data_IF_168086659596
#
_entry.id   IF_168086659596
#
_cell.length_a   1.000
_cell.length_b   1.000
_cell.length_c   1.000
_cell.angle_alpha   90.00
_cell.angle_beta   90.00
_cell.angle_gamma   90.00
#
_symmetry.space_group_name_H-M   'P 1'
#
loop_
_entity.id
_entity.type
_entity.pdbx_description
1 polymer ?
#
# COMPACT_ATOMS: atom_id res chain seq x y z
N UNK A 1 -38.64 -11.73 108.01
CA UNK A 1 -37.61 -11.99 106.66
C UNK A 1 -36.89 -10.82 106.72
N UNK A 2 -35.88 -10.38 107.56
CA UNK A 2 -34.42 -10.88 107.38
C UNK A 2 -33.13 -9.60 107.44
N UNK A 3 -32.87 -8.69 108.22
CA UNK A 3 -31.88 -8.01 107.64
C UNK A 3 -30.60 -7.73 107.22
N UNK A 4 -30.16 -6.79 107.25
CA UNK A 4 -28.83 -5.94 107.82
C UNK A 4 -27.93 -6.37 106.69
N UNK A 5 -26.37 -5.64 105.77
CA UNK A 5 -25.74 -4.78 106.79
C UNK A 5 -24.99 -3.64 105.47
N UNK A 6 -24.66 -2.59 106.52
CA UNK A 6 -23.62 -1.34 106.18
C UNK A 6 -22.52 -2.71 105.91
N UNK A 7 -21.20 -1.67 105.00
CA UNK A 7 -19.42 -1.30 105.08
C UNK A 7 -19.02 -1.45 104.03
N UNK A 8 -18.35 0.02 103.48
CA UNK A 8 -17.63 0.89 103.85
C UNK A 8 -15.91 -0.18 103.30
N UNK A 9 -14.98 0.92 103.41
CA UNK A 9 -13.13 1.08 103.05
C UNK A 9 -12.63 1.01 101.84
N UNK A 10 -11.89 1.90 101.39
CA UNK A 10 -10.90 1.94 101.07
C UNK A 10 -9.62 1.76 99.57
N UNK A 11 -9.63 2.55 98.84
CA UNK A 11 -8.01 2.40 98.34
C UNK A 11 -7.14 1.18 97.46
N UNK A 12 -6.79 1.16 96.65
CA UNK A 12 -5.57 0.49 95.91
C UNK A 12 -4.98 1.91 94.84
N UNK A 13 -3.86 1.86 95.07
CA UNK A 13 -3.09 2.45 93.97
C UNK A 13 -1.98 1.14 93.03
N UNK A 14 -2.48 1.47 92.06
CA UNK A 14 -1.54 0.60 91.30
C UNK A 14 -1.10 1.20 89.66
N UNK A 15 0.36 1.64 89.65
CA UNK A 15 1.36 1.39 88.77
C UNK A 15 0.71 1.35 87.04
N UNK A 16 0.80 2.27 86.71
CA UNK A 16 1.64 2.58 85.29
C UNK A 16 2.20 1.50 84.57
N UNK A 17 1.81 1.02 83.99
CA UNK A 17 2.35 -0.08 82.49
C UNK A 17 2.33 0.90 80.95
N UNK A 18 3.61 1.49 80.70
CA UNK A 18 3.86 2.08 79.19
C UNK A 18 3.55 1.37 78.16
N UNK A 19 2.69 0.89 77.52
CA UNK A 19 2.49 0.07 76.22
C UNK A 19 3.00 0.68 75.19
N UNK A 20 4.51 0.17 74.55
CA UNK A 20 4.97 0.66 73.51
C UNK A 20 4.30 0.14 72.22
N UNK A 21 3.75 0.89 71.87
CA UNK A 21 3.19 0.56 70.47
C UNK A 21 4.23 -0.18 69.49
N UNK A 22 3.87 -1.19 68.86
CA UNK A 22 4.07 -2.09 67.75
C UNK A 22 4.58 -1.15 66.57
N UNK A 23 5.79 -1.21 66.35
CA UNK A 23 6.15 -0.93 64.96
C UNK A 23 5.58 -0.77 63.83
N UNK A 24 5.13 -0.20 62.82
CA UNK A 24 4.01 0.29 62.08
C UNK A 24 4.48 -1.09 60.91
N UNK A 25 3.23 -2.03 60.42
CA UNK A 25 4.07 -2.95 59.21
C UNK A 25 4.88 -2.44 58.19
N UNK A 26 5.76 -3.18 57.71
CA UNK A 26 6.35 -2.47 56.42
C UNK A 26 5.42 -2.33 55.64
N UNK A 27 5.79 -1.07 54.57
CA UNK A 27 5.18 -1.03 53.30
C UNK A 27 5.12 -2.13 52.52
N UNK A 28 3.59 -2.03 52.05
CA UNK A 28 3.80 -3.48 50.74
C UNK A 28 4.41 -3.09 49.80
N UNK A 29 5.14 -4.62 49.18
CA UNK A 29 6.18 -4.84 48.41
C UNK A 29 6.07 -3.82 46.83
N UNK A 30 6.77 -2.75 47.12
CA UNK A 30 6.28 -1.87 45.52
C UNK A 30 6.11 -2.92 44.64
N UNK A 31 4.45 -2.82 43.92
CA UNK A 31 4.47 -4.06 43.22
C UNK A 31 4.98 -3.00 41.71
N UNK A 32 6.27 -3.43 41.16
CA UNK A 32 7.29 -2.98 39.98
C UNK A 32 6.64 -3.12 39.12
N UNK A 33 5.42 -2.14 38.21
CA UNK A 33 4.65 -2.61 36.96
C UNK A 33 5.40 -3.22 36.35
N UNK A 34 5.28 -4.47 36.16
CA UNK A 34 6.05 -5.49 34.63
C UNK A 34 5.77 -3.75 33.82
N UNK A 35 6.66 -3.98 32.69
CA UNK A 35 6.68 -2.92 31.40
C UNK A 35 5.51 -3.73 31.09
N UNK A 36 4.80 -2.66 30.65
CA UNK A 36 3.59 -2.98 29.75
C UNK A 36 4.26 -3.16 28.35
N UNK A 37 3.70 -4.27 27.46
CA UNK A 37 4.85 -4.54 26.40
C UNK A 37 4.52 -3.47 25.16
N UNK A 38 5.55 -3.04 24.44
CA UNK A 38 5.36 -1.88 23.67
C UNK A 38 5.38 -2.99 22.66
N UNK A 39 4.24 -3.10 21.31
CA UNK A 39 4.19 -4.11 20.34
C UNK A 39 3.13 -3.53 19.30
N UNK A 40 2.21 -2.93 19.34
CA UNK A 40 0.54 -3.35 18.35
C UNK A 40 1.10 -2.09 17.33
N UNK A 41 1.59 -0.77 17.72
CA UNK A 41 1.30 0.44 17.43
C UNK A 41 2.70 0.84 16.00
N UNK A 42 3.55 0.43 16.65
CA UNK A 42 4.54 0.52 15.71
C UNK A 42 5.07 -0.35 14.66
N UNK A 43 4.88 -1.60 14.82
CA UNK A 43 4.73 -2.96 13.53
C UNK A 43 3.70 -2.47 12.65
N UNK A 44 2.25 -1.95 13.47
CA UNK A 44 1.04 -1.53 12.18
C UNK A 44 1.68 -0.58 11.80
N UNK A 45 3.11 0.03 12.33
CA UNK A 45 3.15 1.65 11.58
C UNK A 45 3.89 1.39 9.84
N UNK A 46 4.92 0.35 10.54
CA UNK A 46 6.23 -0.17 9.70
C UNK A 46 5.71 -1.21 7.86
N UNK A 47 4.82 -2.07 8.47
CA UNK A 47 4.34 -2.60 7.50
C UNK A 47 3.62 -2.33 5.90
N UNK A 48 2.82 -1.39 6.79
CA UNK A 48 1.90 -0.29 6.07
C UNK A 48 2.73 0.40 4.93
N UNK A 49 3.95 1.57 5.86
CA UNK A 49 4.70 1.82 5.24
C UNK A 49 5.74 0.90 4.14
N UNK A 50 5.83 0.23 4.01
CA UNK A 50 6.37 -0.91 3.38
C UNK A 50 5.90 -1.40 2.63
N UNK A 51 4.52 -1.57 2.80
CA UNK A 51 3.61 -1.73 1.74
C UNK A 51 3.41 -0.50 0.25
N UNK A 52 3.36 0.54 1.22
CA UNK A 52 3.42 1.78 0.52
C UNK A 52 3.94 2.06 -0.37
N UNK A 53 5.42 1.89 -0.03
CA UNK A 53 7.16 2.13 -0.68
C UNK A 53 6.95 0.89 -1.90
N UNK A 54 6.84 -0.31 -1.75
CA UNK A 54 6.25 -1.37 -3.13
C UNK A 54 5.61 -0.77 -3.79
N UNK A 55 4.39 -0.41 -3.50
CA UNK A 55 3.62 -0.22 -4.02
C UNK A 55 3.75 0.94 -5.64
N UNK A 56 4.78 1.98 -4.57
CA UNK A 56 5.34 2.94 -5.38
C UNK A 56 6.00 2.97 -6.25
N UNK A 57 6.68 1.66 -6.01
CA UNK A 57 8.31 0.98 -7.08
C UNK A 57 7.29 0.54 -8.31
N UNK A 58 6.13 -0.44 -8.08
CA UNK A 58 5.49 -1.44 -8.57
C UNK A 58 4.69 -0.02 -9.89
N UNK A 59 4.16 0.62 -9.42
CA UNK A 59 3.99 2.04 -10.19
C UNK A 59 5.01 2.30 -11.09
N UNK A 60 6.11 2.49 -10.71
CA UNK A 60 7.16 3.49 -11.39
C UNK A 60 8.03 2.22 -12.01
N UNK A 61 7.77 1.13 -12.24
CA UNK A 61 8.32 -0.17 -12.76
C UNK A 61 7.50 -0.30 -14.28
N UNK A 62 5.80 -0.26 -13.68
CA UNK A 62 4.98 -0.57 -14.87
C UNK A 62 5.05 1.03 -16.15
N UNK A 63 5.38 2.38 -15.53
CA UNK A 63 5.30 3.74 -15.97
C UNK A 63 6.60 3.55 -16.92
N UNK A 64 7.54 2.71 -16.61
CA UNK A 64 8.66 2.73 -17.34
C UNK A 64 8.74 1.91 -18.58
N UNK A 65 7.40 1.12 -18.48
CA UNK A 65 7.37 -0.21 -19.68
C UNK A 65 7.43 0.41 -20.71
N UNK A 66 7.16 -0.42 -22.10
CA UNK A 66 6.68 -0.16 -23.21
C UNK A 66 6.31 -1.27 -24.48
N UNK A 67 5.41 -0.72 -25.34
CA UNK A 67 5.28 -1.82 -25.87
C UNK A 67 5.54 -1.69 -27.62
N UNK A 68 6.03 -2.09 -28.65
CA UNK A 68 6.24 -1.39 -30.09
C UNK A 68 5.68 -2.56 -30.63
N UNK A 69 4.89 -1.71 -31.94
CA UNK A 69 4.65 -2.43 -32.88
C UNK A 69 5.17 -2.46 -34.64
N UNK A 70 4.81 -3.14 -35.04
CA UNK A 70 5.31 -3.36 -36.58
C UNK A 70 4.26 -1.96 -37.56
N UNK A 71 5.33 -1.49 -38.57
CA UNK A 71 4.27 -0.36 -39.51
C UNK A 71 3.42 -0.66 -39.99
N UNK A 72 1.92 -0.50 -39.45
CA UNK A 72 0.79 -0.05 -40.16
C UNK A 72 -0.02 -1.21 -39.07
N UNK A 73 0.63 -1.91 -38.04
CA UNK A 73 -0.01 -2.93 -37.45
C UNK A 73 -0.35 -2.46 -35.75
N UNK A 74 -1.16 -3.59 -35.01
CA UNK A 74 -1.51 -3.11 -34.14
C UNK A 74 -1.82 -4.69 -33.23
N UNK A 75 -1.31 -5.61 -34.07
CA UNK A 75 -0.63 -6.70 -33.57
C UNK A 75 -0.04 -7.24 -32.49
N UNK A 76 0.12 -7.86 -31.22
CA UNK A 76 1.16 -8.02 -30.31
C UNK A 76 2.07 -8.80 -30.79
N UNK A 77 3.15 -8.26 -31.18
CA UNK A 77 4.89 -8.87 -31.28
C UNK A 77 4.83 -10.10 -29.74
N UNK A 78 5.42 -10.86 -29.82
CA UNK A 78 5.72 -11.72 -28.97
C UNK A 78 6.83 -11.24 -27.91
N UNK A 79 7.58 -10.45 -28.11
CA UNK A 79 8.35 -9.76 -27.07
C UNK A 79 7.75 -8.54 -26.34
N UNK A 80 6.15 -7.88 -27.03
CA UNK A 80 5.27 -7.44 -26.07
C UNK A 80 4.55 -7.81 -25.19
N UNK A 81 4.50 -9.36 -25.71
CA UNK A 81 3.68 -10.29 -24.99
C UNK A 81 4.24 -10.30 -23.30
N UNK A 82 5.74 -10.73 -23.63
CA UNK A 82 6.75 -10.45 -22.27
C UNK A 82 6.57 -9.76 -21.42
N UNK A 83 6.25 -8.30 -21.41
CA UNK A 83 6.07 -7.19 -21.11
C UNK A 83 5.09 -7.03 -20.26
N UNK A 84 3.44 -7.19 -21.40
CA UNK A 84 2.73 -7.21 -20.98
C UNK A 84 2.19 -8.10 -19.61
N UNK A 85 2.45 -9.47 -19.46
CA UNK A 85 2.85 -10.21 -18.80
C UNK A 85 3.82 -10.14 -17.61
N UNK A 86 4.45 -9.28 -17.43
CA UNK A 86 5.37 -8.39 -16.38
C UNK A 86 4.10 -7.54 -15.88
N UNK A 87 3.84 -6.55 -16.44
CA UNK A 87 2.34 -5.66 -15.95
C UNK A 87 1.43 -6.19 -15.89
N UNK A 88 0.40 -7.72 -16.00
CA UNK A 88 -0.66 -8.43 -15.61
C UNK A 88 -0.19 -8.66 -14.21
N UNK A 89 1.20 -9.31 -14.15
CA UNK A 89 1.29 -9.75 -12.93
C UNK A 89 1.21 -8.62 -11.97
N UNK A 90 2.19 -7.66 -11.75
CA UNK A 90 2.19 -6.75 -11.23
C UNK A 90 0.56 -5.78 -10.99
N UNK A 91 0.06 -6.00 -11.34
CA UNK A 91 -1.61 -5.38 -11.58
C UNK A 91 -2.10 -6.36 -11.05
N UNK A 92 -1.87 -7.77 -10.64
CA UNK A 92 -2.63 -9.06 -10.02
C UNK A 92 -2.13 -8.43 -8.45
N UNK A 93 -1.21 -8.34 -8.45
CA UNK A 93 -0.10 -8.51 -7.49
C UNK A 93 -1.04 -7.33 -6.09
N UNK A 94 -0.88 -5.83 -6.84
CA UNK A 94 -1.49 -4.73 -6.80
C UNK A 94 -2.71 -4.22 -6.94
N UNK A 95 -4.07 -4.83 -6.61
CA UNK A 95 -5.44 -4.47 -6.57
C UNK A 95 -5.37 -2.78 -6.81
N UNK A 96 -4.78 -1.88 -6.23
CA UNK A 96 -4.77 -0.66 -5.80
C UNK A 96 -4.71 -0.32 -7.11
N UNK A 97 -3.58 -0.35 -7.92
CA UNK A 97 -3.43 0.33 -9.22
C UNK A 97 -3.88 0.15 -10.35
N UNK A 98 -4.70 1.34 -10.95
CA UNK A 98 -5.20 1.28 -12.45
C UNK A 98 -4.19 2.16 -13.57
N UNK A 99 -4.71 1.84 -14.62
CA UNK A 99 -3.42 2.24 -15.48
C UNK A 99 -4.16 2.70 -16.96
N UNK A 100 -3.34 3.64 -17.76
CA UNK A 100 -4.11 4.02 -18.51
C UNK A 100 -2.97 3.70 -19.91
N UNK A 101 -3.37 3.16 -20.81
CA UNK A 101 -2.76 2.96 -21.83
C UNK A 101 -2.71 3.76 -22.94
N UNK A 102 -1.50 4.87 -23.37
CA UNK A 102 -1.54 5.50 -24.44
C UNK A 102 -0.87 4.75 -25.93
N UNK A 103 -1.86 5.03 -26.41
CA UNK A 103 -1.59 4.76 -28.05
C UNK A 103 -0.97 5.45 -29.09
N UNK A 104 0.45 4.80 -29.37
CA UNK A 104 1.06 6.40 -30.40
C UNK A 104 1.61 5.60 -31.96
N UNK A 105 1.68 6.19 -32.96
CA UNK A 105 2.35 5.86 -34.27
C UNK A 105 3.24 6.57 -34.65
N UNK A 106 3.52 6.97 -35.80
CA UNK A 106 4.58 7.02 -36.43
C UNK A 106 4.01 8.25 -37.66
N UNK A 107 4.60 9.54 -38.08
CA UNK A 107 4.39 10.39 -38.55
C UNK A 107 3.29 10.18 -39.59
N UNK A 108 3.35 8.39 -40.83
CA UNK A 108 2.77 8.46 -41.64
C UNK A 108 1.29 7.79 -41.74
N UNK A 109 0.65 8.84 -42.74
CA UNK A 109 -0.57 8.49 -42.88
C UNK A 109 -1.25 9.90 -43.00
N UNK A 110 -2.30 9.53 -42.39
CA UNK A 110 -3.03 10.98 -41.93
C UNK A 110 -3.33 10.94 -40.71
N UNK A 111 -3.68 12.36 -39.90
CA UNK A 111 -4.09 12.06 -38.29
C UNK A 111 -5.13 11.31 -38.26
N UNK A 112 -6.16 11.51 -38.43
CA UNK A 112 -7.18 10.59 -38.56
C UNK A 112 -6.99 8.98 -38.46
N UNK A 113 -6.31 8.77 -39.79
CA UNK A 113 -5.82 6.94 -39.41
C UNK A 113 -4.80 6.76 -38.59
N UNK A 114 -3.95 7.89 -37.93
CA UNK A 114 -3.18 7.22 -36.50
C UNK A 114 -3.83 7.82 -35.69
N UNK A 115 -4.68 8.08 -35.83
CA UNK A 115 -5.66 8.27 -33.74
C UNK A 115 -6.55 6.95 -33.89
N UNK A 116 -7.05 6.73 -35.54
CA UNK A 116 -8.07 5.37 -35.35
C UNK A 116 -6.64 3.99 -34.91
N UNK A 117 -5.44 3.79 -35.72
CA UNK A 117 -4.87 3.21 -35.62
C UNK A 117 -4.00 3.28 -33.89
N UNK A 118 -3.65 4.06 -33.33
CA UNK A 118 -3.49 4.10 -31.66
C UNK A 118 -4.32 3.61 -30.81
N UNK A 119 -5.42 3.81 -31.65
CA UNK A 119 -6.47 2.97 -30.60
C UNK A 119 -6.71 2.09 -30.54
N UNK A 120 -6.68 0.96 -31.66
CA UNK A 120 -6.49 0.03 -32.17
C UNK A 120 -5.40 -1.08 -31.65
N UNK A 121 -3.93 -0.12 -31.51
CA UNK A 121 -3.08 -0.73 -30.35
C UNK A 121 -3.17 -0.48 -29.19
N UNK A 122 -3.66 0.28 -28.35
CA UNK A 122 -4.33 0.19 -27.12
C UNK A 122 -4.83 -0.59 -26.70
N UNK A 123 -6.13 -0.55 -27.37
CA UNK A 123 -7.03 -1.62 -27.42
C UNK A 123 -6.60 -3.09 -27.34
N UNK A 124 -6.37 -3.12 -28.31
CA UNK A 124 -5.11 -4.85 -28.25
C UNK A 124 -4.35 -5.32 -26.95
N UNK A 125 -3.71 -4.27 -26.71
CA UNK A 125 -2.45 -4.29 -24.98
C UNK A 125 -4.03 -4.43 -24.27
N UNK A 126 -5.08 -3.63 -23.91
CA UNK A 126 -6.34 -3.74 -23.05
C UNK A 126 -6.52 -5.35 -23.21
N UNK A 127 -7.10 -5.44 -24.26
CA UNK A 127 -7.63 -6.70 -24.35
C UNK A 127 -6.47 -8.38 -24.03
N UNK A 128 -5.09 -8.11 -24.28
CA UNK A 128 -4.33 -8.46 -23.56
C UNK A 128 -4.10 -9.18 -22.05
N UNK A 129 -4.32 -7.64 -21.66
CA UNK A 129 -4.43 -8.03 -20.22
C UNK A 129 -5.73 -8.02 -19.46
N UNK A 130 -6.80 -7.56 -20.01
CA UNK A 130 -8.36 -8.52 -19.68
C UNK A 130 -7.84 -10.19 -19.63
N UNK A 131 -7.59 -10.83 -21.06
CA UNK A 131 -7.02 -12.09 -21.16
C UNK A 131 -6.58 -12.38 -20.27
N UNK A 132 -5.32 -11.95 -19.66
CA UNK A 132 -4.47 -12.51 -18.66
C UNK A 132 -4.95 -12.08 -17.09
N UNK A 133 -6.28 -11.82 -16.91
CA UNK A 133 -6.80 -12.14 -15.44
C UNK A 133 -6.96 -10.49 -14.97
N UNK A 134 -6.62 -9.38 -15.27
CA UNK A 134 -6.74 -7.85 -15.00
C UNK A 134 -8.33 -7.68 -15.42
N UNK A 135 -8.72 -6.90 -14.25
CA UNK A 135 -10.72 -6.50 -14.56
C UNK A 135 -9.75 -5.32 -15.30
N UNK A 136 -11.16 -5.18 -16.47
CA UNK A 136 -11.00 -4.28 -17.03
C UNK A 136 -11.64 -2.60 -17.06
N UNK A 137 -12.02 -2.82 -15.80
CA UNK A 137 -12.35 -1.44 -15.02
C UNK A 137 -11.26 -0.72 -14.56
N UNK A 138 -10.29 -1.68 -14.70
CA UNK A 138 -9.04 -0.93 -14.11
C UNK A 138 -8.07 -0.64 -15.06
N UNK A 139 -8.34 -0.15 -16.34
CA UNK A 139 -8.20 -0.33 -17.81
C UNK A 139 -8.31 0.67 -18.33
N UNK A 140 -7.47 2.17 -18.80
CA UNK A 140 -8.43 2.96 -19.66
C UNK A 140 -7.32 3.29 -20.82
N UNK A 141 -7.81 3.53 -21.62
CA UNK A 141 -7.14 3.55 -22.94
C UNK A 141 -7.23 5.03 -23.72
N UNK A 142 -6.35 5.58 -24.45
CA UNK A 142 -6.32 6.78 -25.24
C UNK A 142 -5.88 6.54 -26.49
N UNK A 143 -5.95 7.09 -27.47
CA UNK A 143 -4.87 7.32 -28.55
C UNK A 143 -4.24 8.91 -28.71
N UNK A 144 -2.93 9.12 -28.87
CA UNK A 144 -2.54 10.04 -29.75
C UNK A 144 -2.09 10.25 -30.83
N UNK A 145 -2.31 9.09 -31.72
CA UNK A 145 -1.97 8.90 -33.45
C UNK A 145 -0.86 9.29 -33.24
N UNK A 146 -0.53 10.34 -34.34
CA UNK A 146 0.65 10.71 -34.53
C UNK A 146 0.75 12.06 -33.35
N UNK A 147 0.40 12.31 -32.53
CA UNK A 147 0.77 13.55 -32.00
C UNK A 147 1.85 14.01 -30.79
N UNK A 148 2.12 12.61 -30.22
CA UNK A 148 3.36 12.63 -29.24
C UNK A 148 4.39 11.70 -29.49
N UNK A 149 5.05 12.04 -30.73
CA UNK A 149 6.67 11.44 -31.48
C UNK A 149 7.03 11.76 -30.27
N UNK A 150 8.51 10.67 -29.93
CA UNK A 150 9.44 10.34 -29.14
C UNK A 150 10.50 10.54 -30.01
N UNK A 151 10.27 10.68 -30.64
CA UNK A 151 12.05 10.85 -32.32
C UNK A 151 10.93 11.49 -33.07
N UNK A 152 11.97 12.70 -33.83
CA UNK A 152 11.38 13.44 -34.58
C UNK A 152 11.91 13.33 -35.83
N UNK A 153 13.43 12.77 -36.23
CA UNK A 153 13.63 12.28 -37.49
C UNK A 153 12.80 11.21 -38.24
N UNK A 154 12.91 11.87 -39.80
CA UNK A 154 12.18 11.15 -40.88
C UNK A 154 12.79 10.20 -41.56
N UNK A 155 13.21 8.60 -40.61
CA UNK A 155 13.80 7.59 -40.86
C UNK A 155 13.20 6.37 -40.04
N UNK A 156 12.95 5.32 -40.72
CA UNK A 156 12.78 4.08 -39.84
C UNK A 156 13.26 3.88 -38.53
N UNK A 157 14.59 4.31 -37.87
CA UNK A 157 15.15 3.97 -37.21
C UNK A 157 14.16 5.00 -35.88
N UNK A 158 13.59 6.09 -36.18
CA UNK A 158 12.78 6.92 -35.53
C UNK A 158 11.46 6.37 -35.53
N UNK A 159 10.99 6.14 -36.85
CA UNK A 159 9.54 5.84 -36.40
C UNK A 159 9.34 4.44 -35.97
N UNK A 160 10.19 3.76 -35.52
CA UNK A 160 10.29 2.73 -34.98
C UNK A 160 10.23 3.11 -33.69
N UNK A 161 10.55 3.68 -32.67
CA UNK A 161 10.56 4.21 -31.36
C UNK A 161 8.59 4.81 -31.30
N UNK A 162 8.21 6.09 -32.35
CA UNK A 162 7.37 6.33 -32.16
C UNK A 162 5.57 5.31 -32.44
N UNK A 163 5.86 4.15 -32.77
CA UNK A 163 5.13 2.72 -32.96
C UNK A 163 4.85 2.02 -31.71
N UNK A 164 4.64 2.81 -30.55
CA UNK A 164 4.44 2.29 -29.09
C UNK A 164 3.42 2.54 -28.45
N UNK A 165 3.20 1.67 -27.98
CA UNK A 165 2.00 2.25 -26.21
C UNK A 165 2.93 2.13 -25.13
N UNK A 166 2.25 3.06 -24.08
CA UNK A 166 3.12 3.99 -23.00
C UNK A 166 2.15 2.98 -22.00
N UNK A 167 2.41 2.76 -20.60
CA UNK A 167 1.65 3.04 -19.61
C UNK A 167 1.47 4.00 -18.38
N UNK A 168 0.37 4.51 -17.83
CA UNK A 168 0.30 5.40 -17.04
C UNK A 168 -0.50 5.05 -15.55
N UNK A 169 -0.03 5.51 -14.57
CA UNK A 169 -0.77 4.69 -12.89
C UNK A 169 -1.13 5.64 -12.53
N UNK A 170 -2.44 5.49 -11.44
CA UNK A 170 -2.89 6.32 -10.48
C UNK A 170 -2.08 7.17 -9.98
#
# INVERSE_FOLDING_TARGET
MLPLSLIAVIAVVGCHKKEVAPPPPPPPPVVEKKPEPPAKADSTAIWARQRAEKLARAKSEIAEMKIFFDYDKSEIKPEARTVLMGIADKLKEYSDITIRIEGNCDERGTAAYNLALGERRANAAMQFLTDSGVAGSRIETKSWGEERPVCQDHQESCWSQNRRDEFFTN
#
